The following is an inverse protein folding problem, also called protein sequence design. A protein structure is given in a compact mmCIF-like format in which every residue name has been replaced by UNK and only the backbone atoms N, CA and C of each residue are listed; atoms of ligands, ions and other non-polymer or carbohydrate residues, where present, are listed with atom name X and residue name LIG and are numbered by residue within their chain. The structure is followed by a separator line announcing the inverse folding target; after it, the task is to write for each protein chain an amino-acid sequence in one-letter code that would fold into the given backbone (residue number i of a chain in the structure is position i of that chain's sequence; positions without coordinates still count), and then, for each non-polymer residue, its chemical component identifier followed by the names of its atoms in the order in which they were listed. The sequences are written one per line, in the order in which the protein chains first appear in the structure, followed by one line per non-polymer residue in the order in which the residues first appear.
data_IF_465518521482
#
_entry.id   IF_465518521482
#
_cell.length_a   1.000
_cell.length_b   1.000
_cell.length_c   1.000
_cell.angle_alpha   90.00
_cell.angle_beta   90.00
_cell.angle_gamma   90.00
#
_symmetry.space_group_name_H-M   'P 1'
#
loop_
_entity.id
_entity.type
_entity.pdbx_description
1 polymer ?
#
# COMPACT_ATOMS: atom_id res chain seq x y z
N UNK A 1 23.69 7.84 15.76
CA UNK A 1 23.63 7.32 14.58
C UNK A 1 24.95 8.21 13.70
N UNK A 2 25.73 8.21 12.62
CA UNK A 2 26.10 9.36 11.66
C UNK A 2 25.34 9.67 10.76
N UNK A 3 25.79 11.29 10.22
CA UNK A 3 24.92 12.02 9.92
C UNK A 3 25.14 10.88 8.04
N UNK A 4 25.78 10.85 7.32
CA UNK A 4 25.43 9.51 6.39
C UNK A 4 24.78 8.67 6.61
N UNK A 5 24.45 7.92 7.46
CA UNK A 5 23.77 6.84 7.79
C UNK A 5 22.28 7.27 7.42
N UNK A 6 21.93 8.27 8.15
CA UNK A 6 20.59 8.77 7.92
C UNK A 6 20.17 9.46 6.64
N UNK A 7 21.11 9.55 5.59
CA UNK A 7 20.99 10.53 4.80
C UNK A 7 20.66 9.17 3.85
N UNK A 8 21.58 8.26 3.95
CA UNK A 8 21.08 6.91 3.13
C UNK A 8 19.96 6.25 3.08
N UNK A 9 19.54 6.23 4.76
CA UNK A 9 18.38 5.78 5.07
C UNK A 9 17.07 7.15 4.42
N UNK A 10 17.10 7.97 4.21
CA UNK A 10 15.93 9.19 3.49
C UNK A 10 16.02 8.91 2.40
N UNK A 11 17.10 8.76 1.22
CA UNK A 11 16.92 8.06 0.15
C UNK A 11 16.64 7.02 -0.34
N UNK A 12 17.02 5.85 0.38
CA UNK A 12 16.01 4.88 0.78
C UNK A 12 15.07 4.90 0.25
N UNK A 13 15.09 5.82 1.37
CA UNK A 13 12.80 5.79 1.66
C UNK A 13 12.35 6.37 0.62
N UNK A 14 12.46 7.83 0.46
CA UNK A 14 12.34 8.00 -0.60
C UNK A 14 12.27 7.70 -2.49
N UNK A 15 13.33 6.51 -2.44
CA UNK A 15 13.10 5.57 -3.49
C UNK A 15 12.63 4.77 -3.42
N UNK A 16 12.10 4.38 -2.47
CA UNK A 16 10.53 3.09 -2.37
C UNK A 16 9.34 4.11 -2.64
N UNK A 17 8.98 5.08 -1.40
CA UNK A 17 7.75 6.01 -2.29
C UNK A 17 7.84 6.59 -3.73
N UNK A 18 8.71 6.83 -4.40
CA UNK A 18 8.50 7.57 -4.95
C UNK A 18 8.29 6.35 -6.58
N UNK A 19 9.12 5.16 -5.95
CA UNK A 19 8.74 3.73 -6.97
C UNK A 19 7.44 3.20 -7.06
N UNK A 20 6.66 2.96 -5.76
CA UNK A 20 5.34 3.22 -5.53
C UNK A 20 4.45 4.05 -5.77
N UNK A 21 4.63 5.13 -5.59
CA UNK A 21 3.61 6.70 -6.61
C UNK A 21 3.98 6.23 -8.21
N UNK A 22 4.74 6.25 -8.64
CA UNK A 22 4.86 6.07 -10.07
C UNK A 22 4.39 4.69 -10.74
N UNK A 23 3.95 3.42 -9.89
CA UNK A 23 3.45 2.38 -10.13
C UNK A 23 2.26 2.44 -10.84
N UNK A 24 1.37 3.65 -10.53
CA UNK A 24 0.17 4.07 -11.53
C UNK A 24 0.61 4.29 -12.85
N UNK A 25 1.39 4.24 -13.69
CA UNK A 25 2.00 4.58 -14.75
C UNK A 25 2.63 3.02 -15.50
N UNK A 26 3.37 2.32 -14.57
CA UNK A 26 2.91 0.93 -14.78
C UNK A 26 1.97 0.29 -15.21
N UNK A 27 0.98 0.22 -14.14
CA UNK A 27 -0.25 -0.53 -14.54
C UNK A 27 -1.06 0.26 -15.26
N UNK A 28 -0.62 1.38 -15.70
CA UNK A 28 -1.68 1.97 -17.28
C UNK A 28 -0.95 1.04 -18.54
N UNK A 29 0.23 0.60 -18.83
CA UNK A 29 0.81 0.15 -20.28
C UNK A 29 0.21 -1.08 -19.92
N UNK A 30 -0.73 -1.40 -18.83
CA UNK A 30 -1.27 -3.21 -18.49
C UNK A 30 -2.65 -2.76 -18.78
N UNK A 31 -3.45 -1.38 -18.70
CA UNK A 31 -4.71 -1.42 -18.96
C UNK A 31 -5.84 -2.16 -19.58
N UNK A 32 -5.20 -2.45 -20.94
CA UNK A 32 -6.18 -3.84 -21.13
C UNK A 32 -6.59 -5.21 -21.01
N UNK A 33 -5.65 -5.42 -19.50
CA UNK A 33 -6.02 -6.27 -19.28
C UNK A 33 -6.44 -6.79 -17.95
N UNK A 34 -7.62 -7.86 -17.41
CA UNK A 34 -8.01 -7.78 -16.41
C UNK A 34 -7.63 -7.52 -14.78
N UNK A 35 -7.63 -6.61 -14.37
CA UNK A 35 -7.04 -6.48 -12.85
C UNK A 35 -6.94 -7.51 -12.36
N UNK A 36 -7.80 -8.36 -11.94
CA UNK A 36 -7.70 -9.82 -11.05
C UNK A 36 -6.52 -10.53 -11.94
N UNK A 37 -5.96 -10.64 -13.45
CA UNK A 37 -5.47 -11.66 -13.82
C UNK A 37 -3.88 -11.01 -13.47
N UNK A 38 -4.21 -9.65 -13.45
CA UNK A 38 -2.55 -8.78 -13.39
C UNK A 38 -1.98 -8.91 -12.06
N UNK A 39 -2.78 -9.29 -11.19
CA UNK A 39 -2.90 -9.76 -9.60
C UNK A 39 -2.13 -10.90 -9.30
N UNK A 40 -2.98 -11.60 -9.98
CA UNK A 40 -2.13 -13.30 -10.26
C UNK A 40 -0.98 -12.87 -11.07
N UNK A 41 -0.08 -12.68 -12.28
CA UNK A 41 0.92 -12.91 -12.30
C UNK A 41 1.69 -11.96 -11.42
N UNK A 42 1.42 -10.74 -10.81
CA UNK A 42 2.40 -10.30 -9.56
C UNK A 42 2.62 -11.10 -8.47
N UNK A 43 1.85 -12.19 -8.26
CA UNK A 43 1.76 -12.80 -6.86
C UNK A 43 3.27 -13.90 -7.24
N UNK A 44 2.54 -14.39 -8.39
CA UNK A 44 3.53 -15.48 -9.34
C UNK A 44 4.81 -15.38 -9.55
N UNK A 45 5.21 -13.57 -9.98
CA UNK A 45 6.59 -13.53 -10.46
C UNK A 45 7.00 -13.31 -8.83
N UNK A 46 6.37 -12.29 -8.11
CA UNK A 46 6.34 -11.85 -6.53
C UNK A 46 7.30 -13.34 -5.22
N UNK A 47 6.19 -13.87 -6.43
CA UNK A 47 6.73 -15.79 -5.10
C UNK A 47 7.98 -16.03 -5.63
N UNK A 48 8.14 -16.39 -7.01
CA UNK A 48 9.66 -16.55 -7.30
C UNK A 48 10.71 -15.67 -7.11
N UNK A 49 10.57 -14.51 -7.15
CA UNK A 49 11.92 -13.49 -6.28
C UNK A 49 11.98 -13.75 -4.97
N UNK A 50 10.94 -13.09 -4.28
CA UNK A 50 11.28 -13.53 -2.76
C UNK A 50 11.61 -14.95 -2.07
N UNK A 51 11.27 -15.89 -3.01
CA UNK A 51 11.48 -17.45 -2.38
C UNK A 51 12.84 -17.07 -3.39
N UNK A 52 13.55 -17.00 -4.27
CA UNK A 52 14.88 -17.28 -4.62
C UNK A 52 15.76 -16.01 -3.39
N UNK A 53 15.26 -14.88 -3.22
CA UNK A 53 15.81 -13.78 -1.85
C UNK A 53 16.08 -14.73 -0.65
N UNK A 54 14.96 -15.73 0.33
CA UNK A 54 14.60 -16.08 1.12
C UNK A 54 15.76 -17.58 1.57
N UNK A 55 16.18 -18.12 -0.26
CA UNK A 55 16.41 -19.68 0.25
C UNK A 55 18.06 -18.69 -0.02
N UNK A 56 18.20 -17.67 -1.06
CA UNK A 56 19.32 -17.03 -0.87
C UNK A 56 19.90 -16.47 0.57
N UNK A 57 19.23 -15.70 1.15
CA UNK A 57 19.28 -15.43 2.53
C UNK A 57 19.54 -16.43 4.27
N UNK A 58 19.56 -17.58 3.73
CA UNK A 58 18.92 -19.11 4.03
C UNK A 58 18.31 -18.51 5.45
N UNK A 59 16.85 -18.47 5.10
CA UNK A 59 15.74 -17.74 5.80
C UNK A 59 14.81 -18.53 6.11
N UNK A 60 14.86 -19.11 4.58
CA UNK A 60 13.85 -20.05 4.71
C UNK A 60 13.36 -21.43 5.97
N UNK A 61 14.38 -21.84 6.66
CA UNK A 61 14.08 -22.48 7.76
C UNK A 61 13.57 -22.28 8.86
N UNK A 62 13.76 -20.76 8.79
CA UNK A 62 13.30 -19.83 10.27
C UNK A 62 12.19 -19.41 10.08
N UNK A 63 11.48 -19.49 8.97
CA UNK A 63 10.08 -18.97 8.39
C UNK A 63 9.47 -20.13 8.72
N UNK A 64 9.62 -21.48 7.85
CA UNK A 64 8.97 -22.70 8.30
C UNK A 64 8.86 -22.85 9.36
N UNK A 65 9.79 -22.70 10.30
CA UNK A 65 9.73 -23.28 11.60
C UNK A 65 8.41 -22.07 12.35
N UNK A 66 8.35 -21.02 11.86
CA UNK A 66 7.47 -20.22 12.35
C UNK A 66 6.66 -20.45 11.91
N UNK A 67 5.99 -20.51 10.46
CA UNK A 67 4.73 -21.14 10.11
C UNK A 67 4.30 -22.20 10.85
N UNK A 68 4.76 -23.10 11.52
CA UNK A 68 3.91 -24.20 12.55
C UNK A 68 3.29 -23.65 12.99
N UNK A 69 3.51 -22.59 14.06
CA UNK A 69 2.04 -22.23 14.68
C UNK A 69 1.02 -22.13 14.07
N UNK A 70 -0.37 -22.45 14.26
CA UNK A 70 -1.45 -21.97 13.92
C UNK A 70 -2.08 -20.70 14.18
N UNK A 71 -1.60 -20.14 14.89
CA UNK A 71 -2.43 -18.57 15.26
C UNK A 71 -1.39 -17.47 14.08
N UNK A 72 -0.16 -17.98 14.24
CA UNK A 72 0.92 -16.75 13.47
C UNK A 72 0.33 -17.42 11.33
N UNK A 73 -0.10 -18.51 11.36
CA UNK A 73 0.16 -19.03 9.77
C UNK A 73 -1.87 -18.09 9.82
N UNK A 74 -2.67 -18.60 10.37
CA UNK A 74 -3.78 -17.53 10.13
C UNK A 74 -3.67 -16.22 10.30
N UNK A 75 -3.06 -15.73 10.67
CA UNK A 75 -2.70 -14.33 10.92
C UNK A 75 -1.96 -13.78 9.40
N UNK A 76 -0.90 -14.44 9.34
CA UNK A 76 -0.06 -14.80 7.78
C UNK A 76 -1.27 -14.66 6.48
N UNK A 77 -1.98 -15.64 6.93
CA UNK A 77 -3.44 -15.77 5.88
C UNK A 77 -4.10 -14.59 5.36
N UNK A 78 -4.82 -14.06 6.95
CA UNK A 78 -5.29 -13.03 6.95
C UNK A 78 -4.96 -11.26 6.11
N UNK A 79 -3.34 -11.85 6.86
CA UNK A 79 -2.93 -10.29 6.02
C UNK A 79 -2.90 -10.69 4.67
N UNK A 80 -2.61 -11.79 4.03
CA UNK A 80 -2.46 -11.75 2.62
C UNK A 80 -3.81 -11.67 1.88
N UNK A 81 -4.62 -12.30 2.25
CA UNK A 81 -6.22 -11.68 2.31
C UNK A 81 -6.08 -10.10 1.86
N UNK A 82 -5.80 -9.48 3.13
CA UNK A 82 -6.28 -7.75 2.83
C UNK A 82 -4.99 -7.39 2.58
N UNK A 83 -4.04 -7.78 1.88
CA UNK A 83 -3.47 -7.29 0.71
C UNK A 83 -3.65 -7.69 -0.16
N UNK A 84 -3.98 -8.54 -1.01
CA UNK A 84 -5.05 -8.85 -2.05
C UNK A 84 -5.76 -8.11 -2.51
N UNK A 85 -6.72 -7.66 -1.49
CA UNK A 85 -7.96 -7.35 -1.74
C UNK A 85 -7.36 -5.46 -1.91
N UNK A 86 -6.41 -4.81 -1.15
CA UNK A 86 -5.58 -4.11 -1.70
C UNK A 86 -4.94 -3.33 -2.62
N UNK A 87 -4.43 -4.92 -3.07
CA UNK A 87 -3.70 -4.41 -4.45
C UNK A 87 -4.68 -4.75 -5.60
N UNK A 88 -5.83 -5.47 -5.42
CA UNK A 88 -6.65 -5.57 -6.45
C UNK A 88 -7.16 -4.82 -6.91
N UNK A 89 -7.88 -3.68 -5.89
CA UNK A 89 -8.67 -2.57 -5.47
C UNK A 89 -8.04 -1.72 -6.32
N UNK A 90 -6.67 -1.36 -5.91
CA UNK A 90 -5.60 -0.41 -6.51
C UNK A 90 -5.79 -0.72 -7.88
N UNK A 91 -5.02 -1.35 -8.37
CA UNK A 91 -4.46 -1.97 -9.68
C UNK A 91 -5.98 -2.10 -10.71
N UNK A 92 -7.13 -2.33 -9.96
CA UNK A 92 -8.53 -2.11 -10.72
C UNK A 92 -9.22 -0.67 -10.76
N UNK A 93 -8.41 0.01 -10.00
CA UNK A 93 -8.91 1.90 -9.98
C UNK A 93 -8.35 2.04 -10.99
N UNK A 94 -6.89 1.69 -10.95
CA UNK A 94 -5.78 2.46 -11.75
C UNK A 94 -6.42 2.55 -13.65
N UNK A 95 -6.69 1.16 -13.67
CA UNK A 95 -6.54 0.48 -14.98
C UNK A 95 -8.25 1.24 -15.36
N UNK A 96 -9.16 1.03 -14.45
CA UNK A 96 -10.54 2.13 -15.00
C UNK A 96 -10.68 3.39 -14.59
N UNK A 97 -9.46 4.22 -14.27
CA UNK A 97 -9.62 5.67 -14.78
C UNK A 97 -10.53 6.09 -13.42
N UNK A 98 -10.11 5.29 -12.39
CA UNK A 98 -10.31 5.85 -11.03
C UNK A 98 -9.13 6.23 -10.13
N UNK A 99 -7.85 6.71 -10.65
CA UNK A 99 -6.88 7.03 -10.05
C UNK A 99 -6.70 7.99 -8.61
N UNK A 100 -7.52 9.10 -8.98
CA UNK A 100 -7.62 10.20 -7.95
C UNK A 100 -8.55 9.23 -6.95
N UNK A 101 -9.32 8.62 -6.59
CA UNK A 101 -9.68 7.97 -5.52
C UNK A 101 -8.57 6.92 -4.74
N UNK A 102 -7.87 6.29 -5.68
CA UNK A 102 -6.92 6.06 -4.69
C UNK A 102 -5.90 6.67 -4.44
N UNK A 103 -5.12 7.95 -5.02
CA UNK A 103 -4.95 8.60 -3.88
C UNK A 103 -5.92 9.23 -2.44
N UNK A 104 -7.12 9.03 -2.68
CA UNK A 104 -8.03 9.89 -1.49
C UNK A 104 -8.11 8.07 -0.75
N UNK A 105 -7.74 7.48 -0.66
CA UNK A 105 -7.81 5.74 0.05
C UNK A 105 -6.64 5.92 0.76
N UNK A 106 -5.34 6.32 0.11
CA UNK A 106 -4.04 6.29 0.67
C UNK A 106 -4.04 7.35 1.53
N UNK A 107 -4.85 8.29 1.17
CA UNK A 107 -4.43 9.56 1.89
C UNK A 107 -5.32 9.47 3.32
N UNK A 108 -6.87 8.61 3.52
CA UNK A 108 -7.29 8.60 4.52
C UNK A 108 -6.79 7.44 5.59
N UNK A 109 -5.84 6.25 4.91
CA UNK A 109 -5.93 5.15 5.32
C UNK A 109 -5.18 5.50 6.73
N UNK A 110 -4.43 6.39 7.22
CA UNK A 110 -3.68 6.61 8.60
C UNK A 110 -4.88 6.87 9.58
N UNK A 111 -5.86 7.30 9.25
CA UNK A 111 -7.44 7.65 9.87
C UNK A 111 -7.88 6.01 10.48
N UNK A 112 -8.13 5.43 8.89
CA UNK A 112 -8.60 3.77 9.83
C UNK A 112 -7.69 3.07 10.61
N UNK A 113 -6.43 3.52 10.30
CA UNK A 113 -5.12 2.91 11.08
C UNK A 113 -5.86 3.35 12.37
N UNK A 114 -5.80 4.95 12.96
CA UNK A 114 -5.98 5.27 14.58
C UNK A 114 -7.26 5.09 14.97
N UNK A 115 -8.60 4.46 14.09
CA UNK A 115 -9.34 3.69 14.63
C UNK A 115 -9.33 2.29 15.45
N UNK A 116 -8.92 1.82 14.23
CA UNK A 116 -8.17 0.81 14.68
C UNK A 116 -7.54 0.58 16.33
N UNK A 117 -6.66 1.14 16.41
CA UNK A 117 -5.86 1.40 17.24
C UNK A 117 -6.82 2.16 18.49
N UNK A 118 -7.88 2.85 18.48
CA UNK A 118 -8.90 3.16 19.54
C UNK A 118 -9.19 2.39 19.53
N UNK A 119 -10.13 1.27 18.92
CA UNK A 119 -11.11 0.47 19.03
C UNK A 119 -10.56 -0.73 19.24
N UNK A 120 -9.46 -1.36 18.89
CA UNK A 120 -8.82 -2.83 18.95
C UNK A 120 -8.17 -2.80 20.08
N UNK A 121 -6.74 -1.71 20.37
CA UNK A 121 -5.66 -1.25 21.24
C UNK A 121 -6.42 -0.85 22.28
N UNK A 122 -7.40 -0.44 22.27
CA UNK A 122 -7.85 0.40 23.64
C UNK A 122 -6.71 1.70 23.74
N UNK A 123 -6.56 2.23 22.75
CA UNK A 123 -5.68 3.61 22.53
C UNK A 123 -6.13 4.89 23.47
N UNK A 124 -5.64 5.70 23.59
CA UNK A 124 -6.05 6.92 24.14
C UNK A 124 -6.02 7.88 22.76
N UNK A 125 -7.60 8.53 22.86
CA UNK A 125 -7.46 9.06 21.51
C UNK A 125 -7.73 10.96 21.96
N UNK A 126 -6.26 11.23 21.41
CA UNK A 126 -6.26 12.78 21.61
C UNK A 126 -7.15 13.41 21.20
N UNK A 127 -7.96 14.93 21.06
CA UNK A 127 -8.05 15.91 20.76
C UNK A 127 -8.08 15.98 19.73
N UNK A 128 -6.72 16.33 18.65
CA UNK A 128 -6.18 16.19 17.53
C UNK A 128 -6.58 14.94 16.75
N UNK A 129 -6.68 13.80 17.10
CA UNK A 129 -7.05 12.82 16.32
C UNK A 129 -8.68 12.66 15.84
N UNK A 130 -9.48 13.44 16.96
CA UNK A 130 -10.82 13.11 16.90
C UNK A 130 -11.14 14.55 15.67
N UNK A 131 -10.03 15.57 15.81
CA UNK A 131 -10.70 16.42 14.64
C UNK A 131 -10.23 16.22 13.46
N UNK A 132 -9.47 15.37 13.12
CA UNK A 132 -8.92 14.97 11.81
C UNK A 132 -10.04 13.66 11.42
N UNK A 133 -10.32 13.03 12.60
CA UNK A 133 -11.39 12.14 11.95
C UNK A 133 -12.60 12.59 12.00
N UNK A 134 -13.29 13.75 12.54
CA UNK A 134 -14.22 14.60 11.98
C UNK A 134 -14.26 15.33 10.68
N UNK A 135 -13.08 15.88 10.36
CA UNK A 135 -12.79 16.10 8.97
C UNK A 135 -12.41 15.55 7.76
N UNK A 136 -12.06 14.51 7.78
CA UNK A 136 -11.90 13.00 7.07
C UNK A 136 -13.69 12.50 6.73
N UNK A 137 -14.65 12.89 7.80
CA UNK A 137 -15.83 12.26 7.55
C UNK A 137 -16.42 13.02 7.00
N UNK A 138 -16.33 14.57 7.19
CA UNK A 138 -16.92 15.64 6.07
C UNK A 138 -16.31 15.66 5.12
N UNK A 139 -14.89 15.22 4.23
CA UNK A 139 -14.84 15.15 3.44
C UNK A 139 -14.95 14.15 2.41
N UNK A 140 -15.07 12.48 3.23
CA UNK A 140 -15.90 11.73 2.78
C UNK A 140 -17.54 11.90 2.12
N UNK A 141 -18.41 12.47 3.14
CA UNK A 141 -19.73 13.19 2.76
C UNK A 141 -19.52 14.06 1.40
N UNK A 142 -18.98 15.38 1.17
CA UNK A 142 -18.84 15.79 0.04
C UNK A 142 -18.27 15.25 -1.02
N UNK A 143 -17.44 14.20 -1.05
CA UNK A 143 -17.01 13.20 -1.98
C UNK A 143 -17.84 12.24 -2.40
N UNK A 144 -18.90 11.60 -1.63
CA UNK A 144 -19.97 11.08 -1.88
C UNK A 144 -20.65 11.88 -2.94
N UNK A 145 -21.29 13.10 -2.49
CA UNK A 145 -22.07 14.19 -3.24
C UNK A 145 -21.26 14.33 -4.39
N UNK A 146 -19.92 14.38 -4.94
CA UNK A 146 -19.07 14.55 -5.75
C UNK A 146 -19.03 13.77 -6.98
N UNK A 147 -19.45 12.67 -6.62
CA UNK A 147 -18.98 11.23 -7.10
C UNK A 147 -20.71 10.65 -7.32
N UNK A 148 -21.70 11.29 -6.88
CA UNK A 148 -22.90 10.70 -6.83
C UNK A 148 -23.15 9.24 -6.00
N UNK A 149 -22.02 8.88 -5.68
CA UNK A 149 -21.93 7.29 -5.06
C UNK A 149 -20.91 7.50 -3.89
N UNK A 150 -21.06 6.64 -2.86
CA UNK A 150 -19.83 6.26 -1.57
C UNK A 150 -18.44 6.21 -2.65
N UNK A 151 -17.23 7.24 -1.65
CA UNK A 151 -15.77 6.43 -2.49
C UNK A 151 -15.48 5.31 -1.91
N UNK A 152 -16.29 4.01 -2.26
CA UNK A 152 -15.92 2.57 -2.29
C UNK A 152 -14.69 2.30 -2.03
N UNK A 153 -14.00 2.49 -3.62
CA UNK A 153 -12.47 2.17 -3.90
C UNK A 153 -11.26 2.74 -2.70
N UNK A 154 -11.87 4.21 -2.46
CA UNK A 154 -11.18 4.51 -1.00
C UNK A 154 -10.92 4.15 0.08
N UNK A 155 -12.33 4.12 0.48
CA UNK A 155 -12.62 2.93 1.88
C UNK A 155 -11.96 1.66 1.67
N UNK A 156 -12.33 0.63 0.89
CA UNK A 156 -11.58 -0.72 0.44
C UNK A 156 -10.40 -0.24 0.69
N UNK A 157 -9.46 0.37 0.02
CA UNK A 157 -8.02 0.47 0.00
C UNK A 157 -7.64 1.17 1.58
N UNK A 158 -8.07 2.05 1.96
CA UNK A 158 -8.07 2.46 3.36
C UNK A 158 -8.13 1.32 4.48
N UNK A 159 -9.08 0.62 4.47
CA UNK A 159 -9.23 -0.21 5.56
C UNK A 159 -8.56 -1.19 5.20
N UNK A 160 -8.26 -2.06 4.04
CA UNK A 160 -7.63 -3.28 3.86
C UNK A 160 -6.24 -2.69 3.86
N UNK A 161 -5.72 -1.28 3.84
CA UNK A 161 -3.91 -1.07 4.29
C UNK A 161 -4.33 -1.54 5.39
N UNK A 162 -4.88 -0.42 6.33
CA UNK A 162 -4.74 -0.65 7.84
C UNK A 162 -4.90 -1.44 8.55
N UNK A 163 -5.89 -2.65 8.03
CA UNK A 163 -6.13 -3.92 8.63
C UNK A 163 -4.94 -4.88 8.43
N UNK A 164 -4.58 -4.86 7.51
CA UNK A 164 -3.21 -5.40 6.78
C UNK A 164 -1.68 -4.84 7.76
N UNK A 165 -1.61 -3.49 7.96
CA UNK A 165 -0.46 -2.57 9.14
C UNK A 165 -0.86 -3.53 10.36
N UNK A 166 -2.07 -3.20 11.00
CA UNK A 166 -2.52 -4.12 12.22
C UNK A 166 -2.09 -5.35 12.10
N UNK A 167 -2.29 -6.39 11.40
CA UNK A 167 -1.78 -7.79 11.31
C UNK A 167 -0.39 -7.79 11.59
N UNK A 168 0.21 -6.92 10.47
CA UNK A 168 1.69 -6.87 10.51
C UNK A 168 2.53 -6.78 11.33
N UNK A 169 2.16 -5.98 12.61
CA UNK A 169 2.53 -5.35 13.73
C UNK A 169 2.59 -7.13 14.72
N UNK A 170 1.52 -7.87 14.75
CA UNK A 170 1.74 -8.71 15.47
C UNK A 170 2.05 -10.13 14.73
N UNK A 171 2.73 -9.86 13.66
CA UNK A 171 3.78 -11.41 13.10
C UNK A 171 5.04 -10.81 12.96
N UNK A 172 5.35 -11.64 14.34
CA UNK A 172 7.27 -11.64 14.51
C UNK A 172 7.73 -12.20 13.50
N UNK A 173 7.25 -11.29 12.40
CA UNK A 173 8.84 -12.17 11.26
C UNK A 173 9.50 -10.82 10.57
N UNK A 174 10.55 -10.95 10.43
CA UNK A 174 10.87 -9.74 9.28
C UNK A 174 9.77 -9.56 7.79
N UNK A 175 10.66 -8.54 7.65
CA UNK A 175 9.82 -7.65 6.37
C UNK A 175 9.75 -8.94 5.16
N UNK A 176 11.19 -9.41 5.22
CA UNK A 176 11.24 -10.11 4.13
C UNK A 176 10.69 -11.67 4.17
N UNK A 177 10.49 -12.29 4.94
CA UNK A 177 10.21 -13.48 5.42
C UNK A 177 8.58 -13.68 5.90
N UNK A 178 7.64 -12.02 6.51
CA UNK A 178 6.22 -12.06 6.33
C UNK A 178 5.78 -11.85 4.98
N UNK A 179 6.62 -11.28 4.05
CA UNK A 179 6.03 -10.63 2.51
C UNK A 179 6.03 -12.35 2.22
N UNK A 180 7.11 -12.62 1.83
CA UNK A 180 7.49 -14.13 1.48
C UNK A 180 6.61 -15.02 1.55
N UNK A 181 6.08 -14.83 3.09
CA UNK A 181 4.63 -16.06 3.53
C UNK A 181 3.61 -15.37 2.91
N UNK A 182 3.32 -14.54 3.05
CA UNK A 182 1.94 -13.75 2.34
C UNK A 182 1.96 -13.93 1.29
N UNK A 183 2.75 -13.97 0.24
CA UNK A 183 2.55 -14.43 -1.57
C UNK A 183 2.60 -15.65 -1.91
N UNK A 184 3.42 -16.64 -0.69
CA UNK A 184 3.44 -17.79 -0.70
C UNK A 184 1.66 -18.18 -0.77
N UNK A 185 1.34 -17.51 0.56
CA UNK A 185 -0.34 -17.96 1.13
C UNK A 185 -1.47 -18.18 -0.07
N UNK A 186 -1.21 -16.77 -1.13
CA UNK A 186 -1.54 -16.36 -1.99
C UNK A 186 -1.74 -17.17 -3.25
N UNK A 187 -0.55 -17.57 -3.58
CA UNK A 187 -0.14 -18.19 -4.51
C UNK A 187 -1.13 -19.41 -5.21
N UNK A 188 -2.03 -19.90 -4.66
CA UNK A 188 -2.78 -21.24 -4.57
C UNK A 188 -4.04 -20.57 -5.83
N UNK A 189 -4.37 -19.37 -5.36
CA UNK A 189 -5.76 -18.60 -5.60
C UNK A 189 -4.65 -18.01 -7.31
N UNK A 190 -3.88 -17.25 -7.11
CA UNK A 190 -3.25 -16.51 -8.10
C UNK A 190 -2.93 -17.59 -9.51
N UNK A 191 -2.58 -19.04 -9.13
CA UNK A 191 -2.52 -19.90 -10.02
C UNK A 191 -3.64 -20.54 -10.32
N UNK A 192 -4.78 -20.40 -9.66
CA UNK A 192 -6.41 -20.86 -10.11
C UNK A 192 -6.77 -20.05 -10.61
N UNK A 193 -6.87 -18.33 -10.87
CA UNK A 193 -7.14 -17.53 -11.65
C UNK A 193 -5.89 -17.40 -12.56
N UNK A 194 -4.79 -17.31 -12.70
CA UNK A 194 -4.13 -17.78 -14.11
C UNK A 194 -4.19 -18.59 -15.18
N UNK A 195 -4.86 -19.94 -14.68
CA UNK A 195 -5.29 -20.63 -15.31
C UNK A 195 -7.00 -20.60 -15.56
N UNK A 196 -7.46 -20.43 -15.16
CA UNK A 196 -8.93 -19.43 -15.67
C UNK A 196 -8.94 -18.70 -16.32
N UNK A 197 -8.20 -17.97 -16.68
CA UNK A 197 -8.41 -17.05 -17.54
C UNK A 197 -7.12 -17.12 -18.81
N UNK A 198 -6.46 -18.55 -18.79
CA UNK A 198 -5.98 -18.48 -19.75
C UNK A 198 -6.86 -18.86 -21.13
N UNK A 199 -7.48 -19.27 -21.13
CA UNK A 199 -8.77 -19.19 -22.23
C UNK A 199 -9.20 -18.08 -23.14
N UNK A 200 -9.29 -17.40 -21.96
CA UNK A 200 -10.20 -16.03 -22.62
C UNK A 200 -9.19 -15.36 -23.59
N UNK A 201 -10.06 -14.81 -24.57
CA UNK A 201 -9.54 -14.06 -25.86
C UNK A 201 -9.19 -12.56 -25.18
N UNK A 202 -9.19 -11.92 -23.92
CA UNK A 202 -8.57 -10.93 -23.83
C UNK A 202 -7.80 -11.27 -22.25
N UNK A 203 -7.05 -12.47 -22.46
CA UNK A 203 -5.83 -12.15 -21.33
C UNK A 203 -4.31 -12.01 -21.45
N UNK A 204 -3.57 -11.95 -21.01
CA UNK A 204 -2.57 -11.94 -21.24
C UNK A 204 -1.43 -12.97 -22.16
N UNK A 205 -1.93 -13.96 -21.92
CA UNK A 205 -1.23 -15.25 -22.60
C UNK A 205 -1.62 -15.20 -24.27
N UNK A 206 -2.83 -14.42 -24.75
CA UNK A 206 -3.54 -14.41 -26.04
C UNK A 206 -3.25 -12.99 -26.62
N UNK A 207 -3.05 -11.90 -25.84
CA UNK A 207 -3.18 -10.81 -26.45
C UNK A 207 -2.62 -9.69 -25.71
N UNK A 208 -1.10 -10.45 -25.14
CA UNK A 208 0.02 -9.37 -24.62
C UNK A 208 1.43 -9.35 -25.45
N UNK A 209 1.40 -8.11 -25.92
CA UNK A 209 2.76 -8.31 -26.97
C UNK A 209 3.54 -8.37 -26.01
N UNK A 210 5.02 -8.57 -26.81
CA UNK A 210 6.04 -8.45 -26.24
C UNK A 210 6.81 -7.76 -24.98
N UNK A 211 6.73 -6.40 -25.15
CA UNK A 211 6.72 -5.46 -24.51
C UNK A 211 5.56 -5.47 -23.26
N UNK A 212 4.54 -5.80 -23.56
CA UNK A 212 3.67 -6.14 -22.66
C UNK A 212 3.81 -7.05 -21.57
N UNK A 213 4.33 -8.28 -22.22
CA UNK A 213 4.88 -9.53 -21.25
C UNK A 213 6.45 -8.95 -20.58
N UNK A 214 7.30 -8.18 -20.98
CA UNK A 214 8.03 -8.03 -20.31
C UNK A 214 7.68 -7.34 -18.88
N UNK A 215 6.61 -5.99 -19.27
CA UNK A 215 6.58 -5.94 -18.08
C UNK A 215 5.33 -6.33 -17.15
N UNK A 216 4.65 -7.68 -17.77
CA UNK A 216 3.61 -8.46 -16.49
C UNK A 216 4.96 -9.36 -15.79
N UNK A 217 6.12 -9.91 -16.62
CA UNK A 217 7.23 -10.50 -15.94
C UNK A 217 7.54 -9.64 -14.81
N UNK A 218 7.87 -8.91 -15.46
CA UNK A 218 8.79 -7.36 -14.12
C UNK A 218 7.54 -6.96 -12.61
N UNK A 219 6.60 -7.58 -13.04
CA UNK A 219 5.85 -6.96 -11.85
C UNK A 219 6.27 -7.46 -10.10
N UNK A 220 6.19 -8.47 -10.46
CA UNK A 220 7.27 -9.33 -9.39
C UNK A 220 8.72 -8.36 -8.38
N UNK A 221 9.43 -7.53 -9.27
CA UNK A 221 10.69 -7.15 -9.33
C UNK A 221 9.79 -5.47 -8.88
N UNK A 222 8.70 -4.77 -9.34
CA UNK A 222 8.56 -3.71 -9.06
C UNK A 222 7.35 -3.65 -7.96
N UNK A 223 7.22 -4.93 -7.13
CA UNK A 223 7.15 -5.08 -5.92
C UNK A 223 7.99 -5.41 -5.06
N UNK A 224 9.21 -6.27 -5.05
CA UNK A 224 10.46 -6.57 -4.53
C UNK A 224 11.50 -5.23 -4.59
N UNK A 225 11.14 -4.25 -5.08
CA UNK A 225 12.47 -3.07 -5.14
C UNK A 225 12.12 -2.24 -4.18
N UNK A 226 11.00 -1.13 -4.14
CA UNK A 226 10.29 -0.94 -3.25
C UNK A 226 10.48 -0.95 -1.34
N UNK A 227 9.95 -2.41 -1.54
CA UNK A 227 10.07 -3.05 -0.13
C UNK A 227 11.42 -3.53 0.18
N UNK A 228 12.43 -3.58 -0.50
CA UNK A 228 13.75 -3.73 -0.28
C UNK A 228 14.25 -2.60 -0.02
N UNK A 229 13.85 -1.34 -0.75
CA UNK A 229 14.33 -0.14 -0.42
C UNK A 229 13.71 0.46 1.36
N UNK A 230 12.65 0.31 1.19
CA UNK A 230 11.73 0.38 2.43
C UNK A 230 12.30 -0.01 3.58
N UNK A 231 12.82 -1.98 3.60
CA UNK A 231 13.29 -2.71 4.75
C UNK A 231 14.57 -1.32 4.80
N UNK A 232 15.38 -1.27 3.92
CA UNK A 232 16.68 -0.82 4.08
C UNK A 232 16.64 0.48 4.76
N UNK A 233 15.83 1.55 4.51
CA UNK A 233 15.31 2.81 5.14
C UNK A 233 14.30 2.67 6.64
N UNK A 234 13.73 1.80 7.00
CA UNK A 234 13.23 1.44 8.14
C UNK A 234 14.17 1.22 9.34
N UNK A 235 15.55 0.39 8.54
CA UNK A 235 17.11 0.14 9.72
C UNK A 235 17.50 1.24 9.84
N UNK A 236 18.09 2.64 9.27
CA UNK A 236 18.29 3.65 9.02
C UNK A 236 18.23 4.32 9.51
N UNK A 237 17.00 5.02 9.70
CA UNK A 237 16.05 6.24 9.78
C UNK A 237 14.94 6.24 10.61
N UNK A 238 14.80 6.81 11.60
CA UNK A 238 13.75 7.09 12.43
C UNK A 238 11.90 6.85 11.97
N UNK A 239 11.18 6.08 12.42
CA UNK A 239 9.61 6.22 11.67
C UNK A 239 9.42 7.09 11.60
N UNK A 240 9.37 8.66 12.48
CA UNK A 240 8.90 9.71 12.65
C UNK A 240 9.45 10.57 11.33
N UNK A 241 10.54 10.14 10.81
CA UNK A 241 10.74 10.89 9.63
C UNK A 241 10.64 9.64 8.38
N UNK A 242 9.76 8.73 8.44
CA UNK A 242 9.74 7.95 7.38
C UNK A 242 8.13 8.39 7.13
N UNK A 243 7.44 8.43 7.97
CA UNK A 243 5.46 8.39 8.02
C UNK A 243 5.53 9.58 7.29
N UNK A 244 6.25 10.80 6.91
CA UNK A 244 5.47 12.05 6.21
C UNK A 244 6.24 11.05 4.61
N UNK A 245 6.72 10.69 4.37
CA UNK A 245 7.47 10.20 3.26
C UNK A 245 6.12 9.38 2.43
N UNK A 246 5.56 8.62 3.36
CA UNK A 246 4.38 7.74 3.05
C UNK A 246 3.05 8.46 2.18
N UNK A 247 2.95 9.59 2.11
CA UNK A 247 2.17 10.75 1.28
C UNK A 247 2.68 11.00 -0.11
N UNK A 248 4.16 10.66 -0.48
CA UNK A 248 4.37 10.92 -1.63
C UNK A 248 3.83 10.02 -2.98
N UNK A 249 3.36 8.42 -2.13
CA UNK A 249 2.51 7.93 -3.06
C UNK A 249 0.94 8.53 -3.36
N UNK A 250 0.12 8.55 -2.62
CA UNK A 250 -1.09 9.29 -2.78
C UNK A 250 -0.57 10.93 -3.60
N UNK A 251 0.03 11.33 -3.27
CA UNK A 251 0.62 12.56 -3.53
C UNK A 251 0.65 12.57 -5.53
N UNK A 252 1.51 11.47 -5.59
CA UNK A 252 1.75 11.10 -7.07
C UNK A 252 0.32 10.48 -7.65
N UNK A 253 -0.06 9.95 -6.96
CA UNK A 253 -1.75 9.58 -7.69
C UNK A 253 -2.51 10.34 -8.04
N UNK A 254 -2.50 11.25 -6.94
CA UNK A 254 -3.68 12.40 -6.90
C UNK A 254 -3.65 13.52 -8.45
N UNK A 255 -1.70 13.50 -8.90
CA UNK A 255 -1.14 14.50 -9.79
C UNK A 255 -1.52 13.99 -10.65
N UNK A 256 -1.03 12.63 -11.02
CA UNK A 256 -0.91 11.74 -12.31
C UNK A 256 -2.43 11.48 -12.42
N UNK A 257 -3.61 11.41 -11.87
CA UNK A 257 -4.87 11.09 -12.21
C UNK A 257 -4.96 12.32 -12.72
N UNK A 258 -5.25 13.49 -12.05
CA UNK A 258 -5.33 14.95 -12.67
C UNK A 258 -4.52 15.44 -13.99
N UNK A 259 -3.60 15.43 -13.96
CA UNK A 259 -2.55 16.06 -14.61
C UNK A 259 -2.71 15.43 -16.11
N UNK A 260 -1.89 13.75 -15.39
CA UNK A 260 -1.28 13.31 -16.83
C UNK A 260 -2.62 12.48 -17.60
N UNK A 261 -3.76 11.95 -16.61
CA UNK A 261 -4.56 10.82 -17.07
C UNK A 261 -6.04 11.68 -17.02
N UNK A 262 -6.11 13.09 -17.00
CA UNK A 262 -7.25 13.88 -17.10
C UNK A 262 -8.51 13.13 -16.49
N UNK A 263 -8.35 13.07 -14.91
CA UNK A 263 -9.46 12.23 -14.63
C UNK A 263 -10.19 13.88 -13.77
N UNK A 264 -11.50 13.37 -14.04
CA UNK A 264 -12.30 15.20 -13.64
C UNK A 264 -11.83 15.18 -11.91
N UNK A 265 -11.66 16.71 -11.70
CA UNK A 265 -11.40 17.43 -10.34
C UNK A 265 -12.51 18.37 -10.87
N UNK A 266 -13.56 18.28 -10.34
CA UNK A 266 -14.43 19.26 -9.97
C UNK A 266 -14.11 20.23 -8.67
N UNK A 267 -14.70 21.84 -8.36
CA UNK A 267 -14.61 21.69 -7.17
C UNK A 267 -15.29 21.38 -6.07
N UNK A 268 -16.02 20.69 -6.35
CA UNK A 268 -16.34 19.80 -4.72
C UNK A 268 -15.75 18.72 -4.33
N UNK A 269 -14.69 18.06 -5.27
CA UNK A 269 -13.67 17.23 -5.78
C UNK A 269 -12.67 17.62 -4.49
N UNK A 270 -12.13 19.12 -5.26
CA UNK A 270 -10.90 19.60 -4.37
C UNK A 270 -10.90 19.90 -3.08
N UNK A 271 -12.48 20.24 -2.68
CA UNK A 271 -13.10 20.60 -1.16
C UNK A 271 -12.68 19.57 -0.06
N UNK A 272 -13.14 18.39 -1.36
CA UNK A 272 -13.17 17.16 -0.40
C UNK A 272 -11.65 16.75 -0.04
N UNK A 273 -11.20 17.05 -1.01
CA UNK A 273 -9.50 16.92 -0.93
C UNK A 273 -9.21 17.93 0.52
N UNK A 274 -9.44 18.77 0.03
CA UNK A 274 -8.85 20.00 0.77
C UNK A 274 -9.03 19.86 2.46
N UNK A 275 -9.94 19.07 3.28
CA UNK A 275 -10.60 18.84 4.17
C UNK A 275 -9.60 17.43 4.68
N UNK A 276 -9.01 16.85 3.73
CA UNK A 276 -8.10 15.26 3.91
C UNK A 276 -6.91 16.28 4.46
N UNK A 277 -6.52 17.01 3.51
CA UNK A 277 -5.01 17.66 3.76
C UNK A 277 -5.00 18.46 4.93
N UNK A 278 -6.00 19.18 5.32
CA UNK A 278 -5.76 20.17 6.35
C UNK A 278 -5.84 18.79 7.81
N UNK A 279 -6.39 17.88 8.10
CA UNK A 279 -6.36 16.72 8.63
C UNK A 279 -5.17 16.48 8.73
N UNK A 280 -4.44 15.99 7.51
CA UNK A 280 -3.21 15.58 7.32
C UNK A 280 -1.79 16.33 8.21
N UNK A 281 -1.89 17.97 7.45
CA UNK A 281 -0.90 18.78 8.31
C UNK A 281 -1.59 18.83 9.91
N UNK A 282 -2.53 19.12 10.44
CA UNK A 282 -3.07 18.20 11.46
C UNK A 282 -2.33 17.36 12.35
N UNK A 283 -2.56 16.33 12.06
CA UNK A 283 -1.40 15.00 12.48
C UNK A 283 -0.17 15.22 12.09
N UNK A 284 0.51 15.71 11.18
CA UNK A 284 1.65 15.84 11.22
C UNK A 284 2.51 17.06 12.32
N UNK A 285 1.71 17.85 12.36
CA UNK A 285 1.88 18.99 12.97
C UNK A 285 1.92 18.26 14.81
N UNK A 286 0.79 17.75 15.11
CA UNK A 286 1.00 16.81 16.27
C UNK A 286 1.99 15.84 16.55
N UNK A 287 2.20 15.29 15.60
CA UNK A 287 3.06 13.84 15.95
C UNK A 287 5.02 14.52 15.92
N UNK A 288 5.12 15.66 15.02
CA UNK A 288 6.47 16.31 15.10
C UNK A 288 6.41 17.33 17.18
N UNK A 289 5.31 17.80 17.35
CA UNK A 289 5.26 18.47 18.64
C UNK A 289 5.42 17.43 19.76
N UNK A 290 5.16 16.32 19.26
CA UNK A 290 4.89 15.02 20.46
C UNK A 290 6.21 14.16 20.79
N UNK A 291 6.70 14.30 19.27
CA UNK A 291 8.35 13.58 19.10
C UNK A 291 9.90 14.79 20.06
N UNK A 292 9.05 16.23 20.04
CA UNK A 292 9.93 17.56 20.69
C UNK A 292 9.68 17.49 21.94
N UNK A 293 8.81 17.63 22.38
CA UNK A 293 8.56 16.89 23.48
C UNK A 293 9.40 15.71 24.45
N UNK A 294 9.39 14.40 23.78
CA UNK A 294 9.81 13.75 24.19
C UNK A 294 11.61 13.66 24.30
N UNK A 295 12.46 14.16 23.37
CA UNK A 295 13.54 14.96 23.24
C UNK A 295 13.95 15.29 24.56
N UNK A 296 12.92 16.93 25.14
CA UNK A 296 13.18 17.42 25.97
C UNK A 296 12.93 17.52 27.54
N UNK A 297 12.25 15.70 27.80
CA UNK A 297 12.27 15.23 28.82
C UNK A 297 13.66 13.67 28.99
N UNK A 298 13.76 14.10 27.88
CA UNK A 298 15.67 13.02 27.78
C UNK A 298 17.35 13.92 27.79
#
# INVERSE_FOLDING_TARGET
MSNSTERSGIAYGLGAYITWGLLTIYWKFLKQFSAVELIGWRIVTSSIILLSVIIYTKKLRNLLTALRDPKLCARVIFASIMLAVNWTTYVWAVVHENIIETALGYFIAPLFTMIIGFAVLRETMKTAHRAVIALAVVAIVILTYSYGRPPYLALIIAASWSIYGYLKKQVPLSSLESLTAEVVALLIPAVAILFWSFNRADSVPNNATTIQWIFVLFTGLMTAIPLLLFGAASRRVRLSLLGPLQYLVPTFNFFLGWLAYNEKLDVTRLVGFAFVWFGLVILITDSLRSSAKKVKNT
#
